data_IF_899704650532
#
_entry.id   IF_899704650532
#
_cell.length_a   1.000
_cell.length_b   1.000
_cell.length_c   1.000
_cell.angle_alpha   90.00
_cell.angle_beta   90.00
_cell.angle_gamma   90.00
#
_symmetry.space_group_name_H-M   'P 1'
#
loop_
_entity.id
_entity.type
_entity.pdbx_description
1 polymer ?
#
# COMPACT_ATOMS: atom_id res chain seq x y z
N UNK A 1 -7.24 17.75 13.61
CA UNK A 1 -6.71 17.20 13.14
C UNK A 1 -5.69 18.39 13.11
N UNK A 2 -4.34 18.40 13.44
CA UNK A 2 -2.99 19.09 13.38
C UNK A 2 -2.30 18.95 11.53
N UNK A 3 -1.32 19.62 11.59
CA UNK A 3 -0.50 19.54 10.22
C UNK A 3 0.02 18.42 10.34
N UNK A 4 0.51 18.18 11.20
CA UNK A 4 1.86 16.99 11.67
C UNK A 4 1.41 15.61 11.24
N UNK A 5 0.09 15.35 11.75
CA UNK A 5 -0.85 13.93 11.83
C UNK A 5 -1.43 13.68 10.15
N UNK A 6 -1.60 15.10 9.47
CA UNK A 6 -2.03 14.52 7.97
C UNK A 6 -0.31 14.42 7.48
N UNK A 7 0.43 14.77 7.38
CA UNK A 7 1.74 14.50 7.25
C UNK A 7 2.39 13.26 7.10
N UNK A 8 2.21 12.67 8.71
CA UNK A 8 2.61 11.73 8.45
C UNK A 8 2.02 10.42 8.33
N UNK A 9 0.54 10.79 8.03
CA UNK A 9 -0.48 9.63 7.77
C UNK A 9 -0.31 9.56 5.86
N UNK A 10 -0.34 10.51 4.93
CA UNK A 10 0.12 10.72 3.79
C UNK A 10 1.69 9.96 3.50
N UNK A 11 2.49 10.32 4.40
CA UNK A 11 3.37 10.20 4.13
C UNK A 11 3.69 8.63 3.98
N UNK A 12 2.94 7.79 4.97
CA UNK A 12 2.96 6.69 4.64
C UNK A 12 2.22 6.10 3.75
N UNK A 13 1.47 6.41 3.29
CA UNK A 13 0.83 6.04 1.99
C UNK A 13 1.75 5.85 0.90
N UNK A 14 2.13 6.96 0.91
CA UNK A 14 3.50 7.56 -0.63
C UNK A 14 4.51 6.69 0.14
N UNK A 15 5.23 6.09 0.85
CA UNK A 15 5.95 5.09 0.87
C UNK A 15 5.40 3.64 0.52
N UNK A 16 4.62 3.37 0.71
CA UNK A 16 3.71 1.97 -0.10
C UNK A 16 3.90 2.26 -1.33
N UNK A 17 3.35 3.11 -2.21
CA UNK A 17 3.41 3.63 -3.41
C UNK A 17 5.23 3.12 -3.81
N UNK A 18 5.78 3.47 -3.15
CA UNK A 18 7.87 3.79 -3.19
C UNK A 18 7.78 2.70 -3.21
N UNK A 19 7.63 1.92 -2.04
CA UNK A 19 8.14 0.16 -1.54
C UNK A 19 7.76 -0.38 -2.63
N UNK A 20 6.74 -0.48 -3.32
CA UNK A 20 6.31 -1.47 -4.72
C UNK A 20 6.95 -1.20 -5.93
N UNK A 21 7.03 0.44 -6.20
CA UNK A 21 7.56 0.90 -7.36
C UNK A 21 8.95 0.27 -7.27
N UNK A 22 9.72 0.37 -6.65
CA UNK A 22 11.16 0.42 -6.09
C UNK A 22 11.39 -1.06 -5.79
N UNK A 23 10.54 -2.10 -5.75
CA UNK A 23 10.79 -3.39 -5.06
C UNK A 23 11.81 -3.33 -3.72
N UNK A 24 11.37 -2.33 -3.25
CA UNK A 24 11.79 -1.73 -1.71
C UNK A 24 11.18 -2.47 -0.85
N UNK A 25 11.25 -3.78 -0.64
CA UNK A 25 10.42 -4.44 0.49
C UNK A 25 10.53 -4.15 1.99
N UNK A 26 11.42 -3.39 2.54
CA UNK A 26 11.79 -2.88 3.50
C UNK A 26 10.75 -1.95 3.87
N UNK A 27 10.79 -1.11 3.04
CA UNK A 27 9.99 -0.03 3.24
C UNK A 27 8.77 -0.33 2.98
N UNK A 28 8.12 -0.88 2.11
CA UNK A 28 6.78 -1.76 2.24
C UNK A 28 6.41 -2.09 3.21
N UNK A 29 7.71 -3.13 4.20
CA UNK A 29 7.03 -3.97 5.24
C UNK A 29 6.67 -2.31 6.07
N UNK A 30 7.45 -1.10 6.18
CA UNK A 30 7.18 -0.45 7.26
C UNK A 30 6.20 0.50 7.66
N UNK A 31 5.41 0.56 6.75
CA UNK A 31 4.21 0.77 6.82
C UNK A 31 3.26 0.19 7.11
N UNK A 32 2.97 -0.59 8.07
CA UNK A 32 2.18 -1.74 8.09
C UNK A 32 2.48 -1.81 9.68
N UNK A 33 1.80 -1.69 10.88
CA UNK A 33 1.91 -2.98 11.49
C UNK A 33 1.40 -4.41 11.49
N UNK A 34 2.12 -5.00 12.74
CA UNK A 34 2.44 -6.56 12.53
C UNK A 34 1.27 -7.18 12.13
N UNK A 35 0.02 -7.15 11.96
CA UNK A 35 -1.31 -7.79 11.59
C UNK A 35 -2.07 -6.47 11.01
N UNK A 36 -2.69 -7.20 10.19
CA UNK A 36 -3.09 -6.38 8.97
C UNK A 36 -4.77 -6.93 8.46
N UNK A 37 -5.32 -6.05 8.08
CA UNK A 37 -6.40 -6.50 7.56
C UNK A 37 -6.66 -6.05 6.05
N UNK A 38 -6.80 -6.57 4.90
CA UNK A 38 -6.37 -6.49 3.39
C UNK A 38 -8.00 -7.15 3.56
N UNK A 39 -8.64 -6.31 2.58
CA UNK A 39 -9.63 -6.27 1.36
C UNK A 39 -9.60 -5.89 -0.03
N UNK A 40 -9.35 -6.93 -0.84
CA UNK A 40 -9.00 -6.50 -2.49
C UNK A 40 -10.62 -7.42 -2.97
N UNK A 41 -11.53 -7.29 -2.21
CA UNK A 41 -12.80 -8.59 -2.80
C UNK A 41 -12.76 -7.84 -4.48
N UNK A 42 -13.59 -6.33 -4.10
CA UNK A 42 -13.87 -5.97 -5.34
C UNK A 42 -12.86 -5.85 -6.86
N UNK A 43 -11.86 -6.19 -6.48
CA UNK A 43 -10.85 -5.95 -7.49
C UNK A 43 -9.93 -7.77 -7.54
N UNK A 44 -10.20 -8.32 -6.86
CA UNK A 44 -9.70 -10.00 -7.05
C UNK A 44 -10.57 -10.98 -6.97
N UNK A 45 -11.68 -10.67 -6.25
CA UNK A 45 -12.83 -11.42 -6.05
C UNK A 45 -12.68 -12.56 -4.99
N UNK A 46 -11.30 -12.90 -4.43
CA UNK A 46 -10.87 -13.01 -2.59
C UNK A 46 -11.40 -12.63 -1.77
N UNK A 47 -11.74 -13.31 -0.84
CA UNK A 47 -12.43 -12.69 0.27
C UNK A 47 -11.48 -12.09 0.86
N UNK A 48 -12.08 -10.65 1.40
CA UNK A 48 -11.05 -9.82 2.72
C UNK A 48 -10.24 -11.13 3.53
N UNK A 49 -9.19 -10.50 4.27
CA UNK A 49 -8.54 -11.49 5.17
C UNK A 49 -7.45 -11.09 6.04
N UNK A 50 -7.43 -11.24 7.56
CA UNK A 50 -6.40 -10.95 8.67
C UNK A 50 -5.29 -11.76 8.36
N UNK A 51 -3.94 -10.98 8.52
CA UNK A 51 -2.74 -11.45 8.13
C UNK A 51 -1.91 -10.81 8.65
N UNK A 52 -0.05 -11.51 8.36
CA UNK A 52 0.82 -10.62 8.98
C UNK A 52 0.74 -9.74 7.81
N UNK A 53 1.51 -8.17 8.20
CA UNK A 53 2.12 -7.65 7.34
C UNK A 53 3.66 -8.55 6.79
N UNK A 54 4.18 -9.50 7.56
CA UNK A 54 4.96 -9.95 7.15
C UNK A 54 4.56 -11.12 5.76
N UNK A 55 3.51 -11.60 6.16
CA UNK A 55 3.12 -12.71 4.94
C UNK A 55 2.55 -11.96 4.14
N UNK A 56 2.02 -11.20 3.90
CA UNK A 56 1.59 -9.96 2.84
C UNK A 56 2.67 -9.42 1.65
N UNK A 57 3.76 -9.43 2.81
CA UNK A 57 4.39 -8.46 1.91
C UNK A 57 5.55 -9.68 1.06
N UNK A 58 5.29 -10.76 1.71
CA UNK A 58 6.38 -11.59 1.19
C UNK A 58 5.50 -12.30 0.51
N UNK A 59 4.34 -12.21 0.05
CA UNK A 59 3.19 -12.67 -0.89
C UNK A 59 3.69 -12.04 -2.44
N UNK A 60 3.75 -10.36 -2.06
CA UNK A 60 3.85 -9.59 -2.99
C UNK A 60 5.00 -9.17 -4.04
N UNK A 61 6.55 -10.33 -3.11
CA UNK A 61 7.97 -10.34 -3.86
C UNK A 61 7.53 -10.69 -5.31
N UNK A 62 6.93 -11.97 -5.36
CA UNK A 62 7.13 -12.44 -6.53
C UNK A 62 6.54 -12.03 -7.68
N UNK A 63 5.28 -11.59 -7.66
CA UNK A 63 4.66 -10.52 -8.76
C UNK A 63 5.37 -9.37 -9.03
N UNK A 64 6.22 -8.48 -7.65
CA UNK A 64 6.64 -7.19 -8.16
C UNK A 64 7.65 -7.15 -8.98
N UNK A 65 8.49 -8.68 -8.53
CA UNK A 65 10.09 -8.97 -9.11
C UNK A 65 9.79 -9.38 -10.62
N UNK A 66 8.81 -10.02 -10.75
CA UNK A 66 8.35 -10.49 -12.00
C UNK A 66 7.99 -9.54 -12.89
N UNK A 67 7.29 -8.41 -12.91
CA UNK A 67 7.53 -7.23 -13.73
C UNK A 67 8.49 -6.56 -13.73
N UNK A 68 8.16 -6.18 -15.42
CA UNK A 68 9.47 -4.86 -15.74
C UNK A 68 9.47 -4.16 -14.93
N UNK A 69 8.27 -3.51 -14.49
CA UNK A 69 8.31 -2.22 -14.09
C UNK A 69 6.63 -2.11 -13.28
N UNK A 70 6.73 -0.95 -12.39
CA UNK A 70 5.12 -0.54 -12.05
C UNK A 70 5.43 0.84 -11.26
N UNK A 71 4.14 1.44 -11.82
CA UNK A 71 3.74 2.85 -11.26
C UNK A 71 2.40 3.21 -10.26
N UNK A 72 2.89 3.23 -9.24
CA UNK A 72 1.54 3.44 -8.28
C UNK A 72 1.17 4.98 -8.25
N UNK A 73 0.49 5.34 -8.48
CA UNK A 73 -0.13 7.22 -8.71
C UNK A 73 -0.91 7.17 -7.46
N UNK A 74 -0.74 7.80 -6.47
CA UNK A 74 -2.23 8.08 -5.13
C UNK A 74 -2.29 9.34 -4.75
N UNK A 75 -3.47 10.07 -5.23
CA UNK A 75 -3.63 11.21 -5.10
C UNK A 75 -5.06 11.56 -4.49
N UNK A 76 -5.07 12.56 -3.74
CA UNK A 76 -6.53 13.15 -3.29
C UNK A 76 -6.75 12.55 -1.77
N UNK A 77 -5.73 13.12 -0.82
CA UNK A 77 -6.14 12.18 0.31
C UNK A 77 -7.04 12.84 1.00
N UNK A 78 -7.72 12.12 1.67
CA UNK A 78 -8.68 12.82 2.84
C UNK A 78 -8.31 11.92 3.94
N UNK A 79 -7.93 12.71 5.00
CA UNK A 79 -7.61 11.89 6.43
C UNK A 79 -8.74 12.47 7.25
N UNK A 80 -8.97 11.56 8.00
CA UNK A 80 -10.07 11.93 9.31
C UNK A 80 -9.37 11.25 10.56
N UNK A 81 -9.25 12.07 11.20
CA UNK A 81 -8.27 11.24 12.88
C UNK A 81 -9.34 11.65 14.21
N UNK A 82 -9.26 10.62 14.39
CA UNK A 82 -10.61 10.93 16.10
C UNK A 82 -9.41 9.83 16.95
N UNK A 83 -9.33 11.36 17.85
CA UNK A 83 -8.50 10.32 19.48
C UNK A 83 -6.98 9.94 18.64
N UNK A 84 -6.72 8.56 19.13
CA UNK A 84 -5.33 8.01 18.51
C UNK A 84 -6.00 6.78 16.88
N UNK A 85 -7.10 7.09 16.71
CA UNK A 85 -7.44 5.87 15.49
C UNK A 85 -7.79 7.38 14.04
N UNK A 86 -7.36 6.82 13.24
CA UNK A 86 -7.31 7.26 11.68
C UNK A 86 -7.70 6.38 10.33
N UNK A 87 -8.54 7.85 9.39
CA UNK A 87 -8.44 6.80 8.40
C UNK A 87 -7.85 7.84 7.31
N UNK A 88 -7.20 7.31 6.16
CA UNK A 88 -7.29 7.94 4.94
C UNK A 88 -7.79 7.46 3.68
N UNK A 89 -8.31 8.15 2.64
CA UNK A 89 -8.71 7.66 1.48
C UNK A 89 -8.44 8.47 0.69
N UNK A 90 -8.12 7.82 -0.47
CA UNK A 90 -7.27 8.34 -1.70
C UNK A 90 -7.86 7.47 -3.05
N UNK A 91 -7.44 8.45 -4.26
CA UNK A 91 -7.51 7.57 -4.93
C UNK A 91 -6.13 6.86 -6.04
N UNK A 92 -6.11 5.80 -6.20
CA UNK A 92 -5.03 4.92 -6.50
C UNK A 92 -4.95 4.42 -8.14
N UNK A 93 -3.73 4.98 -9.07
CA UNK A 93 -3.89 4.44 -10.12
C UNK A 93 -2.56 3.35 -10.00
N UNK A 94 -2.41 2.58 -10.55
CA UNK A 94 -1.45 1.71 -10.54
C UNK A 94 -1.35 0.88 -12.24
N UNK A 95 -0.35 0.31 -12.63
CA UNK A 95 0.12 0.83 -14.42
C UNK A 95 0.94 -0.28 -13.66
N UNK A 96 1.24 -1.62 -14.54
CA UNK A 96 2.02 -2.94 -14.43
C UNK A 96 2.68 -3.18 -15.59
N UNK A 97 3.78 -2.65 -16.01
CA UNK A 97 4.47 -3.27 -17.63
C UNK A 97 4.82 -4.58 -17.18
N UNK A 98 4.71 -5.16 -18.44
CA UNK A 98 5.40 -6.77 -18.58
C UNK A 98 6.25 -6.77 -19.21
N UNK A 99 7.23 -7.57 -19.47
CA UNK A 99 8.10 -8.04 -20.62
C UNK A 99 7.45 -8.34 -21.75
N UNK A 100 8.25 -7.63 -22.82
CA UNK A 100 7.87 -8.42 -24.21
C UNK A 100 8.25 -9.78 -24.89
N UNK A 101 7.67 -10.29 -25.00
CA UNK A 101 8.06 -12.01 -25.68
C UNK A 101 8.43 -11.65 -27.36
#
# INVERSE_FOLDING_TARGET
MNKQDFVEITQRRYEYAMGIDSCNFDLLRSVFCDEIFMDFEDYSGKPAAKLSAEEWVESCKPLFIGLKATQHIMTNPIVEVEGNTASCQMHMQALHFFEEN
#
